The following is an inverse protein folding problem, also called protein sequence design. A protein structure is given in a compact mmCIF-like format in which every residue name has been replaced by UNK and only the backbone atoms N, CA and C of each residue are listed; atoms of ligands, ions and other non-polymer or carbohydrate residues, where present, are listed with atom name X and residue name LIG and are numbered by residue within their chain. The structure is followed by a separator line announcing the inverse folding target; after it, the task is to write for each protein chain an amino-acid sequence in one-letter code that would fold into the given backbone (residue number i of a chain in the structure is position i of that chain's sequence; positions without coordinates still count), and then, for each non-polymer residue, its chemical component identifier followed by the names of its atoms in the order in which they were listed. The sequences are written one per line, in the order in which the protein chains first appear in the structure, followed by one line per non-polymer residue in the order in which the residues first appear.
data_IF_137138447940
#
_entry.id   IF_137138447940
#
_cell.length_a   1.000
_cell.length_b   1.000
_cell.length_c   1.000
_cell.angle_alpha   90.00
_cell.angle_beta   90.00
_cell.angle_gamma   90.00
#
_symmetry.space_group_name_H-M   'P 1'
#
loop_
_entity.id
_entity.type
_entity.pdbx_description
1 polymer ?
#
# COMPACT_ATOMS: atom_id res chain seq x y z
N UNK A 1 17.13 4.76 17.42
CA UNK A 1 18.56 4.36 17.09
C UNK A 1 19.79 4.90 16.91
N UNK A 2 19.10 5.69 15.99
CA UNK A 2 20.27 6.98 15.51
C UNK A 2 20.51 7.87 17.17
N UNK A 3 19.46 8.16 17.92
CA UNK A 3 19.84 8.97 18.65
C UNK A 3 20.26 8.42 20.28
N UNK A 4 19.92 6.99 20.47
CA UNK A 4 20.51 6.19 21.45
C UNK A 4 22.28 6.20 20.96
N UNK A 5 22.42 5.59 19.61
CA UNK A 5 23.87 5.97 19.41
C UNK A 5 24.61 6.90 19.80
N UNK A 6 23.65 8.25 19.03
CA UNK A 6 24.53 9.60 19.80
C UNK A 6 24.68 9.72 21.13
N UNK A 7 23.49 9.37 21.96
CA UNK A 7 23.62 9.47 23.66
C UNK A 7 24.70 8.46 23.92
N UNK A 8 24.76 7.35 23.21
CA UNK A 8 25.68 6.44 24.28
C UNK A 8 27.02 6.76 23.49
N UNK A 9 27.57 7.82 22.50
CA UNK A 9 28.59 8.62 22.54
C UNK A 9 29.03 9.67 23.19
N UNK A 10 27.90 10.43 23.62
CA UNK A 10 28.15 11.23 24.58
C UNK A 10 28.50 11.13 26.28
N UNK A 11 28.53 9.67 25.93
CA UNK A 11 28.32 9.27 27.66
C UNK A 11 30.05 9.27 28.19
N UNK A 12 30.57 9.66 27.70
CA UNK A 12 32.24 10.14 28.31
C UNK A 12 32.29 11.47 28.30
N UNK A 13 31.60 12.62 28.37
CA UNK A 13 30.99 14.16 27.97
C UNK A 13 30.59 14.59 28.91
N UNK A 14 29.82 13.10 29.68
CA UNK A 14 28.32 13.31 30.89
C UNK A 14 29.28 13.79 32.50
N UNK A 15 29.02 14.54 32.98
CA UNK A 15 29.12 14.36 34.36
C UNK A 15 29.30 12.64 34.97
N UNK A 16 30.00 12.45 36.09
CA UNK A 16 30.02 11.34 36.59
C UNK A 16 28.60 10.99 37.21
N UNK A 17 28.34 10.12 37.61
CA UNK A 17 26.91 9.81 37.78
C UNK A 17 25.30 10.17 37.03
N UNK A 18 25.36 10.66 35.73
CA UNK A 18 24.75 10.37 35.00
C UNK A 18 24.58 9.06 34.38
N UNK A 19 22.71 8.79 34.27
CA UNK A 19 22.33 7.48 33.86
C UNK A 19 21.06 8.21 32.99
N UNK A 20 21.10 7.56 31.58
CA UNK A 20 20.06 7.83 30.92
C UNK A 20 18.81 6.59 30.98
N UNK A 21 17.94 6.77 30.99
CA UNK A 21 17.03 5.17 30.90
C UNK A 21 16.01 5.85 29.29
N UNK A 22 16.03 4.79 28.36
CA UNK A 22 14.98 4.67 27.54
C UNK A 22 13.33 4.24 27.53
N UNK A 23 12.42 4.91 27.80
CA UNK A 23 11.43 5.17 28.70
C UNK A 23 10.86 4.41 27.13
N UNK A 24 10.92 4.71 25.96
CA UNK A 24 10.00 4.51 25.10
C UNK A 24 11.23 4.21 23.74
N UNK A 25 11.22 3.24 23.36
CA UNK A 25 11.82 3.04 22.01
C UNK A 25 10.54 2.26 21.01
N UNK A 26 10.37 3.65 19.96
CA UNK A 26 9.34 2.52 19.22
C UNK A 26 9.90 2.22 17.71
N UNK A 27 11.10 2.61 17.80
CA UNK A 27 12.16 1.96 16.58
C UNK A 27 12.18 0.42 16.29
N UNK A 28 11.79 -0.34 17.38
CA UNK A 28 11.28 -1.74 16.91
C UNK A 28 10.16 -1.82 16.90
N UNK A 29 9.28 -1.44 17.07
CA UNK A 29 7.47 -1.57 16.58
C UNK A 29 7.73 -0.72 15.27
N UNK A 30 8.28 0.20 14.80
CA UNK A 30 8.46 0.50 13.42
C UNK A 30 8.65 -0.31 12.48
N UNK A 31 10.31 -0.98 13.00
CA UNK A 31 10.45 -1.97 12.20
C UNK A 31 9.80 -3.12 11.89
N UNK A 32 9.29 -3.75 13.23
CA UNK A 32 8.38 -4.77 12.53
C UNK A 32 7.34 -4.53 11.90
N UNK A 33 6.60 -3.26 12.17
CA UNK A 33 5.71 -3.02 11.35
C UNK A 33 5.95 -2.84 9.89
N UNK A 34 6.83 -2.28 9.58
CA UNK A 34 7.88 -2.34 8.12
C UNK A 34 7.92 -4.02 7.38
N UNK A 35 8.24 -4.70 8.42
CA UNK A 35 8.60 -6.10 8.03
C UNK A 35 7.18 -6.62 7.86
N UNK A 36 6.37 -6.68 8.80
CA UNK A 36 5.06 -7.59 9.07
C UNK A 36 4.29 -6.76 7.16
N UNK A 37 4.47 -5.16 7.40
CA UNK A 37 3.72 -4.73 5.95
C UNK A 37 4.13 -5.35 4.29
N UNK A 38 5.61 -5.44 4.67
CA UNK A 38 6.15 -6.28 3.41
C UNK A 38 5.92 -7.78 3.33
N UNK A 39 5.91 -8.80 4.40
CA UNK A 39 5.75 -9.62 3.81
C UNK A 39 3.94 -10.09 4.00
N UNK A 40 3.33 -9.11 4.47
CA UNK A 40 1.23 -8.83 3.92
C UNK A 40 1.68 -8.78 2.08
N UNK A 41 2.59 -7.89 2.06
CA UNK A 41 2.45 -7.20 0.68
C UNK A 41 2.96 -8.85 -0.06
N UNK A 42 4.25 -9.13 0.08
CA UNK A 42 4.27 -10.71 -0.72
C UNK A 42 3.49 -11.62 -0.85
N UNK A 43 2.56 -12.31 0.70
CA UNK A 43 1.72 -12.94 0.75
C UNK A 43 0.60 -12.64 -0.07
N UNK A 44 0.17 -11.33 0.00
CA UNK A 44 -1.08 -11.02 -0.72
C UNK A 44 -0.95 -11.10 -2.46
N UNK A 45 0.50 -10.51 -3.00
CA UNK A 45 1.05 -10.76 -4.74
C UNK A 45 1.22 -12.03 -4.54
N UNK A 46 1.80 -13.00 -3.83
CA UNK A 46 2.14 -14.52 -4.12
C UNK A 46 0.17 -14.98 -4.32
N UNK A 47 -0.74 -15.10 -2.95
CA UNK A 47 -2.28 -15.36 -2.93
C UNK A 47 -2.55 -14.74 -4.26
N UNK A 48 -2.54 -13.50 -4.50
CA UNK A 48 -3.02 -12.99 -6.03
C UNK A 48 -2.75 -13.54 -7.44
N UNK A 49 -1.05 -14.04 -7.50
CA UNK A 49 -0.65 -14.65 -8.56
C UNK A 49 -1.29 -15.72 -8.72
N UNK A 50 -0.97 -16.43 -7.41
CA UNK A 50 -1.99 -18.02 -7.49
C UNK A 50 -3.69 -17.87 -8.27
N UNK A 51 -4.46 -17.32 -7.75
CA UNK A 51 -5.67 -17.23 -7.46
C UNK A 51 -5.67 -16.81 -9.35
N UNK A 52 -4.85 -15.74 -9.57
CA UNK A 52 -5.20 -15.44 -11.36
C UNK A 52 -4.60 -16.62 -12.11
N UNK A 53 -3.68 -17.09 -11.53
CA UNK A 53 -2.57 -18.21 -12.34
C UNK A 53 -3.88 -19.50 -12.30
N UNK A 54 -5.09 -19.45 -11.57
CA UNK A 54 -6.24 -20.54 -11.59
C UNK A 54 -7.04 -20.48 -12.41
N UNK A 55 -7.23 -18.84 -12.41
CA UNK A 55 -8.45 -18.19 -13.25
C UNK A 55 -8.05 -17.96 -14.97
N UNK A 56 -7.06 -17.53 -14.71
CA UNK A 56 -6.31 -16.90 -16.47
C UNK A 56 -5.91 -18.01 -17.20
N UNK A 57 -5.16 -19.20 -16.53
CA UNK A 57 -4.24 -19.87 -16.88
C UNK A 57 -3.44 -19.91 -18.09
N UNK A 58 -3.03 -18.61 -17.72
CA UNK A 58 -2.27 -17.81 -18.76
C UNK A 58 -1.09 -17.19 -17.69
N UNK A 59 -0.07 -17.84 -17.66
CA UNK A 59 1.30 -17.60 -16.98
C UNK A 59 1.85 -16.09 -17.05
N UNK A 60 2.11 -15.45 -18.65
CA UNK A 60 2.42 -14.02 -18.85
C UNK A 60 1.36 -13.21 -18.63
N UNK A 61 -0.29 -13.43 -18.85
CA UNK A 61 -0.92 -12.41 -18.17
C UNK A 61 -0.52 -12.06 -16.87
N UNK A 62 -0.96 -13.11 -15.76
CA UNK A 62 -0.33 -12.98 -14.52
C UNK A 62 0.43 -12.59 -14.32
N UNK A 63 1.41 -12.86 -14.75
CA UNK A 63 3.42 -12.26 -14.17
C UNK A 63 3.06 -10.45 -14.92
N UNK A 64 2.05 -10.18 -15.71
CA UNK A 64 2.00 -8.67 -16.12
C UNK A 64 0.98 -8.36 -15.01
N UNK A 65 0.21 -8.80 -14.55
CA UNK A 65 -0.39 -7.84 -13.76
C UNK A 65 -0.01 -7.65 -12.30
N UNK A 66 0.86 -9.43 -11.59
CA UNK A 66 1.39 -8.94 -10.71
C UNK A 66 2.47 -8.05 -10.60
N UNK A 67 2.98 -7.85 -11.33
CA UNK A 67 4.49 -7.14 -11.67
C UNK A 67 3.65 -5.04 -11.43
N UNK A 68 2.65 -5.13 -11.56
CA UNK A 68 1.90 -3.81 -11.68
C UNK A 68 1.53 -3.40 -9.90
N UNK A 69 1.35 -4.71 -8.80
CA UNK A 69 1.40 -3.97 -7.81
C UNK A 69 2.40 -3.51 -6.57
N UNK A 70 3.99 -4.16 -7.32
CA UNK A 70 4.72 -3.24 -6.55
C UNK A 70 5.11 -2.03 -7.27
N UNK A 71 5.18 -1.87 -8.55
CA UNK A 71 5.23 -0.40 -9.03
C UNK A 71 3.96 0.42 -8.67
N UNK A 72 2.69 -0.31 -8.27
CA UNK A 72 2.06 1.03 -7.36
C UNK A 72 2.58 1.49 -5.88
N UNK A 73 2.87 0.37 -5.14
CA UNK A 73 3.43 0.02 -4.12
C UNK A 73 4.60 1.34 -3.93
N UNK A 74 5.29 1.68 -5.01
CA UNK A 74 6.31 2.43 -4.70
C UNK A 74 5.76 3.57 -5.25
N UNK A 75 5.07 3.70 -6.40
CA UNK A 75 4.19 5.41 -6.59
C UNK A 75 3.47 6.09 -4.84
N UNK A 76 2.99 4.88 -4.40
CA UNK A 76 2.35 5.39 -3.09
C UNK A 76 3.41 5.63 -2.16
N UNK A 77 4.26 5.45 -2.02
CA UNK A 77 5.77 5.58 -1.36
C UNK A 77 5.95 7.13 -1.60
N UNK A 78 6.41 7.04 -2.76
CA UNK A 78 6.74 8.27 -3.06
C UNK A 78 5.61 9.34 -3.29
N UNK A 79 4.28 9.26 -3.13
CA UNK A 79 3.45 10.47 -3.04
C UNK A 79 3.32 10.61 -2.19
N UNK A 80 3.45 9.56 -0.61
CA UNK A 80 3.68 9.78 0.83
C UNK A 80 4.90 10.69 1.51
N UNK A 81 5.57 10.67 0.40
CA UNK A 81 7.07 11.02 0.51
C UNK A 81 6.97 13.23 0.36
N UNK A 82 6.04 13.03 -0.88
CA UNK A 82 5.76 14.17 -1.23
C UNK A 82 4.93 14.87 -0.15
N UNK A 83 4.04 14.33 0.18
CA UNK A 83 2.90 14.78 1.04
C UNK A 83 3.30 15.37 2.30
N UNK A 84 4.64 14.84 2.51
CA UNK A 84 5.25 14.76 4.24
C UNK A 84 4.24 14.01 4.83
N UNK A 85 4.25 12.94 4.81
CA UNK A 85 3.96 12.15 5.62
C UNK A 85 4.85 10.99 6.44
N UNK A 86 4.67 11.07 7.40
CA UNK A 86 5.79 10.19 8.21
C UNK A 86 5.43 8.37 8.25
N UNK A 87 6.55 7.65 8.00
CA UNK A 87 6.44 6.59 7.79
C UNK A 87 5.73 6.24 9.43
N UNK A 88 5.08 5.94 10.43
CA UNK A 88 4.43 5.14 11.19
C UNK A 88 3.63 4.33 11.16
N UNK A 89 3.24 3.41 12.01
CA UNK A 89 2.44 2.47 12.19
C UNK A 89 0.74 2.68 11.46
N UNK A 90 0.30 3.55 11.72
CA UNK A 90 -0.85 4.31 11.65
C UNK A 90 -0.96 4.39 9.62
N UNK A 91 0.23 4.92 9.25
CA UNK A 91 0.46 5.18 7.80
C UNK A 91 0.64 3.90 6.85
N UNK A 92 1.15 2.88 7.82
CA UNK A 92 1.67 1.22 7.30
C UNK A 92 0.32 0.50 6.77
N UNK A 93 -0.28 0.48 7.99
CA UNK A 93 -1.79 -0.08 8.53
C UNK A 93 -2.43 0.35 7.33
N UNK A 94 -2.97 2.18 6.59
CA UNK A 94 -3.34 2.51 5.72
C UNK A 94 -2.63 1.55 4.46
N UNK A 95 -1.63 1.97 4.04
CA UNK A 95 -0.71 1.60 3.09
C UNK A 95 -0.96 0.03 2.98
N UNK A 96 -1.22 -1.27 3.89
CA UNK A 96 -1.98 -2.46 4.02
C UNK A 96 -3.20 -2.85 3.74
N UNK A 97 -4.35 -1.91 3.95
CA UNK A 97 -5.36 -1.77 3.33
C UNK A 97 -5.64 -1.34 2.01
N UNK A 98 -5.11 0.01 1.57
CA UNK A 98 -5.04 -0.14 0.29
C UNK A 98 -4.23 -0.53 -0.97
N UNK A 99 -3.08 -1.34 -0.22
CA UNK A 99 -2.60 -2.55 -1.24
C UNK A 99 -3.75 -3.78 -0.99
N UNK A 100 -4.83 -4.02 -0.62
CA UNK A 100 -5.57 -4.81 -1.03
C UNK A 100 -6.64 -4.03 -1.42
N UNK A 101 -6.87 -2.66 -1.79
CA UNK A 101 -8.10 -2.79 -2.77
C UNK A 101 -7.65 -2.57 -3.96
N UNK A 102 -6.13 -2.00 -3.84
CA UNK A 102 -5.12 -2.23 -5.52
C UNK A 102 -5.58 -3.35 -6.17
N UNK A 103 -5.24 -4.42 -5.19
CA UNK A 103 -5.06 -5.69 -5.78
C UNK A 103 -6.59 -6.14 -6.24
N UNK A 104 -7.66 -5.77 -5.82
CA UNK A 104 -9.40 -5.88 -5.67
C UNK A 104 -9.40 -5.47 -7.78
N UNK A 105 -9.30 -4.25 -7.54
CA UNK A 105 -9.23 -3.34 -8.60
C UNK A 105 -8.79 -3.61 -10.24
N UNK A 106 -7.07 -4.42 -9.61
CA UNK A 106 -6.28 -4.83 -10.36
C UNK A 106 -7.09 -6.55 -11.24
N UNK A 107 -7.85 -7.26 -9.91
CA UNK A 107 -8.23 -8.33 -10.38
C UNK A 107 -9.18 -8.39 -11.49
N UNK A 108 -10.03 -7.17 -11.16
CA UNK A 108 -11.67 -6.65 -11.64
C UNK A 108 -11.05 -6.21 -13.26
N UNK A 109 -10.43 -5.75 -13.27
CA UNK A 109 -9.76 -5.38 -14.93
C UNK A 109 -9.05 -6.55 -15.54
N UNK A 110 -8.32 -7.44 -14.99
CA UNK A 110 -7.77 -8.82 -15.38
C UNK A 110 -9.02 -9.92 -16.06
N UNK A 111 -9.09 -9.91 -14.87
CA UNK A 111 -10.70 -10.94 -15.22
C UNK A 111 -11.74 -10.50 -16.32
N UNK A 112 -12.18 -9.02 -16.38
CA UNK A 112 -12.86 -8.75 -17.71
C UNK A 112 -12.00 -8.99 -19.35
N UNK A 113 -10.62 -8.69 -18.77
CA UNK A 113 -9.25 -8.98 -20.41
C UNK A 113 -9.83 -10.18 -20.73
N UNK A 114 -9.80 -11.07 -19.43
CA UNK A 114 -9.91 -12.24 -20.00
C UNK A 114 -10.69 -13.14 -20.52
N UNK A 115 -12.29 -12.68 -19.61
CA UNK A 115 -13.33 -12.87 -20.78
C UNK A 115 -13.18 -12.81 -22.17
N UNK A 116 -13.39 -11.17 -22.39
CA UNK A 116 -13.04 -11.04 -23.55
C UNK A 116 -12.03 -11.89 -24.54
N UNK A 117 -11.06 -12.25 -24.18
CA UNK A 117 -10.35 -13.60 -24.67
C UNK A 117 -11.04 -14.76 -24.97
N UNK A 118 -11.74 -15.21 -23.80
CA UNK A 118 -11.87 -16.81 -24.04
C UNK A 118 -13.07 -16.90 -24.13
N UNK A 119 -14.21 -15.63 -23.50
CA UNK A 119 -15.47 -15.72 -24.53
C UNK A 119 -15.86 -14.70 -25.42
N UNK A 120 -15.82 -14.00 -25.66
CA UNK A 120 -15.90 -13.15 -26.98
C UNK A 120 -14.82 -13.89 -28.07
N UNK A 121 -13.82 -14.21 -28.04
CA UNK A 121 -13.02 -14.55 -28.63
C UNK A 121 -12.26 -13.45 -29.44
N UNK A 122 -11.77 -12.18 -28.83
CA UNK A 122 -11.56 -11.21 -29.45
C UNK A 122 -10.02 -11.57 -29.24
N UNK A 123 -9.46 -10.96 -30.29
CA UNK A 123 -7.71 -10.89 -30.28
C UNK A 123 -7.07 -10.06 -29.08
N UNK A 124 -5.90 -10.99 -28.49
CA UNK A 124 -5.44 -9.94 -27.23
C UNK A 124 -5.49 -8.42 -27.08
N UNK A 125 -4.84 -7.71 -28.26
CA UNK A 125 -4.53 -6.10 -28.20
C UNK A 125 -6.18 -5.92 -27.72
N UNK A 126 -7.25 -6.11 -28.62
CA UNK A 126 -8.77 -5.95 -29.21
C UNK A 126 -9.18 -6.35 -27.55
N UNK A 127 -9.13 -7.60 -26.85
CA UNK A 127 -9.45 -7.61 -26.01
C UNK A 127 -9.39 -7.13 -24.67
N UNK A 128 -7.62 -6.77 -24.47
CA UNK A 128 -7.13 -6.11 -23.75
C UNK A 128 -7.81 -4.28 -23.26
N UNK A 129 -7.98 -3.72 -24.69
CA UNK A 129 -8.80 -2.75 -24.83
C UNK A 129 -10.57 -2.47 -24.49
N UNK A 130 -11.00 -3.38 -25.05
CA UNK A 130 -12.34 -3.42 -24.74
C UNK A 130 -12.60 -3.65 -23.36
N UNK A 131 -11.77 -4.67 -23.06
CA UNK A 131 -12.17 -5.81 -21.61
C UNK A 131 -11.15 -4.19 -20.38
N UNK A 132 -10.51 -3.22 -20.16
CA UNK A 132 -9.98 -2.12 -19.86
C UNK A 132 -11.15 -1.44 -19.42
N UNK A 133 -11.86 -1.02 -21.03
CA UNK A 133 -12.60 0.60 -21.06
C UNK A 133 -13.74 0.01 -20.44
N UNK A 134 -14.29 -1.40 -20.60
CA UNK A 134 -15.63 -1.66 -19.96
C UNK A 134 -15.75 -1.19 -18.47
N UNK A 135 -14.97 -2.09 -17.42
CA UNK A 135 -14.57 -1.51 -16.04
C UNK A 135 -14.20 -0.41 -15.62
N UNK A 136 -13.76 0.22 -16.70
CA UNK A 136 -12.78 1.61 -16.23
C UNK A 136 -13.75 2.51 -15.24
N UNK A 137 -15.10 2.39 -15.47
CA UNK A 137 -15.98 3.52 -14.80
C UNK A 137 -16.40 2.52 -13.39
N UNK A 138 -16.39 1.73 -13.32
CA UNK A 138 -16.55 1.11 -12.20
C UNK A 138 -15.34 0.87 -11.12
N UNK A 139 -13.98 0.87 -11.84
CA UNK A 139 -12.82 0.73 -11.03
C UNK A 139 -13.11 2.60 -10.20
N UNK A 140 -12.82 3.32 -11.58
CA UNK A 140 -12.94 4.66 -10.87
C UNK A 140 -13.90 4.78 -10.41
N UNK A 141 -15.28 4.55 -9.90
CA UNK A 141 -16.09 4.53 -8.87
C UNK A 141 -15.94 3.74 -7.65
N UNK A 142 -15.35 3.08 -7.53
CA UNK A 142 -14.37 2.55 -6.72
C UNK A 142 -13.48 3.27 -5.49
N UNK A 143 -12.82 3.99 -6.57
CA UNK A 143 -11.86 4.24 -6.21
C UNK A 143 -11.46 6.05 -5.44
N UNK A 144 -13.08 6.39 -6.43
CA UNK A 144 -13.85 7.90 -5.74
C UNK A 144 -14.60 7.72 -4.45
N UNK A 145 -15.58 6.39 -4.20
CA UNK A 145 -16.29 6.04 -2.99
C UNK A 145 -15.16 6.17 -1.97
N UNK A 146 -13.74 5.45 -2.35
CA UNK A 146 -12.85 5.13 -1.23
C UNK A 146 -12.40 6.41 -0.77
N UNK A 147 -12.03 7.56 -1.98
CA UNK A 147 -11.62 8.98 -1.54
C UNK A 147 -12.53 9.74 -0.47
N UNK A 148 -13.86 9.74 -1.03
CA UNK A 148 -15.50 9.70 -0.84
C UNK A 148 -15.02 9.66 1.13
N UNK A 149 -14.99 8.89 1.59
CA UNK A 149 -15.70 8.12 2.68
C UNK A 149 -13.84 9.03 3.91
N UNK A 150 -12.79 8.88 2.87
CA UNK A 150 -11.49 9.38 3.98
C UNK A 150 -11.37 10.61 3.52
N UNK A 151 -11.66 11.76 2.79
CA UNK A 151 -10.94 12.87 2.60
C UNK A 151 -12.31 14.16 4.00
N UNK A 152 -13.46 13.46 4.18
CA UNK A 152 -13.72 14.20 5.85
C UNK A 152 -13.14 14.23 6.80
N UNK A 153 -12.21 12.69 7.06
CA UNK A 153 -11.22 12.56 7.73
C UNK A 153 -9.82 13.41 8.38
N UNK A 154 -9.62 14.17 7.27
CA UNK A 154 -8.76 14.95 7.11
C UNK A 154 -9.26 16.17 7.66
N UNK A 155 -10.35 16.34 7.55
CA UNK A 155 -11.35 18.03 8.46
C UNK A 155 -11.11 17.91 9.82
N UNK A 156 -11.35 16.58 10.42
CA UNK A 156 -12.23 16.46 11.87
C UNK A 156 -10.99 17.07 12.15
N UNK A 157 -11.33 18.15 13.71
CA UNK A 157 -10.41 18.87 14.19
C UNK A 157 -9.35 17.88 15.69
N UNK A 158 -9.21 18.05 15.95
CA UNK A 158 -8.01 17.50 17.40
C UNK A 158 -7.35 16.25 16.87
N UNK A 159 -7.03 15.71 18.09
CA UNK A 159 -6.13 14.25 18.00
C UNK A 159 -6.94 13.74 17.39
N UNK A 160 -7.92 13.12 16.83
CA UNK A 160 -8.22 12.22 16.08
C UNK A 160 -7.44 12.79 14.64
N UNK A 161 -7.39 13.94 13.98
CA UNK A 161 -6.92 14.55 12.78
C UNK A 161 -6.02 14.01 13.00
N UNK A 162 -5.02 13.68 13.75
CA UNK A 162 -3.27 13.89 13.74
C UNK A 162 -3.09 12.20 13.54
N UNK A 163 -3.92 11.34 14.06
CA UNK A 163 -3.87 9.94 14.25
C UNK A 163 -4.34 9.42 12.85
N UNK A 164 -5.47 9.71 12.24
CA UNK A 164 -6.13 9.39 10.86
C UNK A 164 -5.67 9.78 9.68
N UNK A 165 -5.23 11.53 9.76
CA UNK A 165 -4.87 12.15 8.85
C UNK A 165 -3.10 10.93 7.95
N UNK A 166 -2.17 10.47 8.73
CA UNK A 166 -1.30 9.35 8.05
C UNK A 166 -1.92 8.26 7.13
N UNK A 167 -2.83 7.87 7.97
CA UNK A 167 -3.81 6.79 7.69
C UNK A 167 -5.02 7.03 5.81
N UNK A 168 -5.42 8.18 6.30
CA UNK A 168 -6.34 8.45 4.78
C UNK A 168 -5.44 9.05 3.63
N UNK A 169 -4.19 9.40 4.61
CA UNK A 169 -3.71 10.10 3.25
C UNK A 169 -3.05 8.13 2.73
N UNK A 170 -2.18 7.43 3.65
CA UNK A 170 -1.92 6.39 3.01
C UNK A 170 -3.16 5.52 2.08
N UNK A 171 -4.28 5.44 2.23
CA UNK A 171 -5.31 4.70 1.54
C UNK A 171 -5.43 5.42 0.07
N UNK A 172 -5.68 7.28 0.29
CA UNK A 172 -5.84 7.92 -0.82
C UNK A 172 -4.31 8.19 -2.00
N UNK A 173 -3.31 7.47 -1.25
CA UNK A 173 -2.77 7.73 -2.86
C UNK A 173 -2.30 6.35 -2.97
N UNK A 174 -3.02 4.94 -2.22
CA UNK A 174 -2.82 3.57 -2.55
C UNK A 174 -3.69 3.39 -3.50
#
# INVERSE_FOLDING_TARGET
KAAIKALDSLKSVMPPGTEYKTLLDTSEDIEQSISSVSSNAVQGLVLATIVLLVFLKNIRATFLVSAALPVAIIFTFAFLALAGTSLNLISLMGLSIGVGMLTDNSVVVVDNIYRHMTELHSPVMEASENGATEVTLSVIASALTTMVVFIPILFIPGIAREIFRDLSYSIIFS
#
